data_IF_780722264136
#
_entry.id   IF_780722264136
#
_cell.length_a   1.000
_cell.length_b   1.000
_cell.length_c   1.000
_cell.angle_alpha   90.00
_cell.angle_beta   90.00
_cell.angle_gamma   90.00
#
_symmetry.space_group_name_H-M   'P 1'
#
loop_
_entity.id
_entity.type
_entity.pdbx_description
1 polymer ?
#
# COMPACT_ATOMS: atom_id res chain seq x y z
N UNK A 1 -4.09 -3.12 -19.96
CA UNK A 1 -3.33 -2.20 -18.96
C UNK A 1 -3.55 -2.14 -17.76
N UNK A 2 -2.68 -2.06 -16.65
CA UNK A 2 -2.74 -2.98 -15.43
C UNK A 2 -1.99 -1.86 -14.56
N UNK A 3 -2.27 -0.91 -14.33
CA UNK A 3 -1.87 0.08 -13.00
C UNK A 3 -3.49 0.63 -12.50
N UNK A 4 -3.69 0.30 -11.28
CA UNK A 4 -4.80 0.82 -10.51
C UNK A 4 -4.67 1.75 -9.73
N UNK A 5 -3.60 2.86 -10.02
CA UNK A 5 -3.52 4.22 -10.16
C UNK A 5 -3.06 4.47 -8.46
N UNK A 6 -2.62 3.18 -8.02
CA UNK A 6 -1.95 3.62 -6.62
C UNK A 6 -0.71 4.92 -6.79
N UNK A 7 0.33 4.84 -7.44
CA UNK A 7 1.19 5.99 -7.48
C UNK A 7 1.11 7.09 -7.99
N UNK A 8 -0.25 7.31 -8.84
CA UNK A 8 -1.23 8.17 -9.38
C UNK A 8 -1.73 9.24 -8.30
N UNK A 9 -1.98 8.33 -7.64
CA UNK A 9 -2.90 8.77 -6.08
C UNK A 9 -2.09 9.34 -5.51
N UNK A 10 -1.22 8.70 -4.68
CA UNK A 10 0.03 9.47 -3.88
C UNK A 10 0.51 10.20 -4.27
N UNK A 11 0.72 10.54 -5.95
CA UNK A 11 1.84 12.00 -6.42
C UNK A 11 1.20 13.00 -6.48
N UNK A 12 -0.95 12.53 -6.38
CA UNK A 12 -1.92 13.57 -6.38
C UNK A 12 -1.71 14.44 -4.98
N UNK A 13 -2.17 12.89 -4.35
CA UNK A 13 -2.33 13.56 -3.06
C UNK A 13 -1.22 14.47 -1.85
N UNK A 14 0.25 14.18 -2.66
CA UNK A 14 1.33 14.48 -1.72
C UNK A 14 2.32 15.24 -2.63
N UNK A 15 1.90 15.50 -3.80
CA UNK A 15 2.92 16.21 -4.92
C UNK A 15 4.12 15.78 -4.69
N UNK A 16 4.00 14.40 -4.58
CA UNK A 16 5.28 13.67 -4.99
C UNK A 16 5.57 12.50 -6.61
N UNK A 17 6.79 12.28 -6.92
CA UNK A 17 6.62 11.84 -8.27
C UNK A 17 7.01 10.19 -7.89
N UNK A 18 6.36 9.42 -7.52
CA UNK A 18 6.63 8.11 -7.58
C UNK A 18 6.82 7.55 -9.08
N UNK A 19 7.32 6.69 -9.67
CA UNK A 19 7.48 5.97 -11.09
C UNK A 19 6.24 5.61 -11.44
N UNK A 20 5.73 6.23 -12.35
CA UNK A 20 4.18 5.67 -13.34
C UNK A 20 4.14 5.32 -14.49
N UNK A 21 3.70 4.17 -14.92
CA UNK A 21 3.63 3.65 -16.16
C UNK A 21 2.34 2.26 -16.74
N UNK A 22 1.82 2.63 -17.69
CA UNK A 22 0.58 1.62 -18.37
C UNK A 22 1.19 -0.33 -18.00
N UNK A 23 2.50 -0.26 -18.07
CA UNK A 23 3.17 -1.28 -18.35
C UNK A 23 4.07 -1.99 -17.60
N UNK A 24 4.95 -1.21 -16.38
CA UNK A 24 5.58 -1.47 -15.38
C UNK A 24 4.78 -0.70 -13.62
N UNK A 25 4.96 -2.54 -12.96
CA UNK A 25 3.82 -2.29 -11.78
C UNK A 25 5.53 -2.21 -10.75
N UNK A 26 5.22 -1.10 -9.73
CA UNK A 26 6.08 -0.96 -8.51
C UNK A 26 6.24 -2.85 -8.53
N UNK A 27 6.76 -2.87 -7.95
CA UNK A 27 8.04 -4.48 -7.35
C UNK A 27 8.04 -4.25 -5.73
N UNK A 28 7.52 -5.13 -5.07
CA UNK A 28 8.15 -4.67 -3.32
C UNK A 28 7.48 -3.46 -3.10
N UNK A 29 7.64 -2.78 -2.25
CA UNK A 29 7.73 -1.23 -1.56
C UNK A 29 8.50 -0.08 -1.91
N UNK A 30 7.88 1.27 -2.30
CA UNK A 30 8.68 2.17 -2.26
C UNK A 30 8.39 3.21 -1.37
N UNK A 31 9.56 3.59 -0.66
CA UNK A 31 9.25 4.81 0.79
C UNK A 31 9.63 6.02 0.49
N UNK A 32 9.38 7.09 0.77
CA UNK A 32 9.29 8.73 -0.08
C UNK A 32 9.38 8.59 2.13
N UNK A 33 10.55 9.59 2.76
CA UNK A 33 10.19 10.59 3.77
C UNK A 33 10.43 11.74 3.16
N UNK A 34 8.87 12.44 3.86
CA UNK A 34 8.52 13.37 3.33
C UNK A 34 8.81 14.17 4.83
N UNK A 35 9.84 15.45 5.00
CA UNK A 35 9.73 16.45 5.58
C UNK A 35 8.35 17.57 6.23
N UNK A 36 8.25 17.58 7.49
CA UNK A 36 6.82 18.50 7.57
C UNK A 36 7.26 19.93 8.05
N UNK A 37 6.74 20.81 6.67
CA UNK A 37 7.11 22.30 7.35
C UNK A 37 7.12 22.55 8.70
N UNK A 38 7.52 23.47 9.54
CA UNK A 38 7.94 23.60 10.42
C UNK A 38 6.52 24.33 10.99
N UNK A 39 5.69 25.24 10.34
CA UNK A 39 4.12 25.78 10.81
C UNK A 39 3.55 24.28 10.88
N UNK A 40 3.14 23.49 10.01
CA UNK A 40 2.48 22.00 10.43
C UNK A 40 2.89 21.39 11.60
N UNK A 41 4.07 21.45 12.04
CA UNK A 41 4.45 20.22 12.69
C UNK A 41 3.98 20.56 14.21
N UNK A 42 3.73 21.67 14.57
CA UNK A 42 2.72 21.90 15.76
C UNK A 42 1.44 21.79 15.87
N UNK A 43 0.80 21.35 14.82
CA UNK A 43 -0.55 20.92 14.96
C UNK A 43 -0.76 19.97 14.16
N UNK A 44 -0.02 18.99 13.65
CA UNK A 44 0.49 17.54 13.58
C UNK A 44 0.87 16.79 14.12
N UNK A 45 1.85 17.23 15.39
CA UNK A 45 3.12 16.60 16.33
C UNK A 45 3.64 15.41 15.75
N UNK A 46 4.33 15.74 14.08
CA UNK A 46 5.19 14.82 13.47
C UNK A 46 5.98 15.65 13.09
N UNK A 47 7.22 15.17 12.81
CA UNK A 47 8.51 15.68 12.04
C UNK A 47 8.60 15.45 10.71
N UNK A 48 7.88 14.22 10.07
CA UNK A 48 8.23 13.66 8.79
C UNK A 48 6.93 12.72 8.87
N UNK A 49 6.21 12.56 7.43
CA UNK A 49 5.53 11.75 7.08
C UNK A 49 6.16 10.50 6.34
N UNK A 50 6.08 9.25 6.49
CA UNK A 50 6.42 8.22 5.31
C UNK A 50 5.34 7.92 4.69
N UNK A 51 5.99 7.98 3.37
CA UNK A 51 4.69 7.37 2.17
C UNK A 51 5.62 6.26 1.38
N UNK A 52 4.18 4.86 1.35
CA UNK A 52 4.93 3.70 1.03
C UNK A 52 3.83 3.76 0.11
N UNK A 53 4.88 3.57 -1.23
CA UNK A 53 4.01 2.81 -2.49
C UNK A 53 4.16 1.53 -2.93
N UNK A 54 3.42 0.83 -3.28
CA UNK A 54 3.75 -1.23 -3.47
C UNK A 54 3.35 -1.34 -4.21
N UNK A 55 3.58 -2.70 -4.67
CA UNK A 55 3.66 -3.47 -5.46
C UNK A 55 1.58 -3.40 -5.78
N UNK A 56 1.10 -3.98 -6.64
CA UNK A 56 -0.28 -4.33 -6.59
C UNK A 56 -0.16 -5.94 -6.21
N UNK A 57 -1.32 -6.43 -5.01
CA UNK A 57 -1.63 -7.57 -4.68
C UNK A 57 -2.60 -8.45 -6.15
N UNK A 58 -2.36 -9.66 -5.84
CA UNK A 58 -2.62 -10.44 -7.15
C UNK A 58 -2.36 -9.66 -8.73
N UNK A 59 -1.20 -9.02 -8.70
CA UNK A 59 -0.87 -9.14 -10.05
C UNK A 59 -0.73 -10.32 -10.97
N UNK A 60 -1.05 -10.23 -12.23
CA UNK A 60 -1.11 -11.11 -13.20
C UNK A 60 0.29 -11.72 -13.24
N UNK A 61 1.44 -10.84 -13.49
CA UNK A 61 3.10 -11.10 -13.55
C UNK A 61 3.29 -11.39 -12.56
N UNK A 62 3.00 -11.57 -11.29
CA UNK A 62 3.01 -12.34 -10.20
C UNK A 62 2.14 -13.94 -10.23
N UNK A 63 1.54 -13.59 -10.55
CA UNK A 63 0.23 -15.26 -10.61
C UNK A 63 0.70 -16.00 -11.52
N UNK A 64 1.71 -16.09 -11.94
CA UNK A 64 2.07 -17.05 -12.41
C UNK A 64 3.35 -17.50 -11.50
N UNK A 65 3.67 -17.52 -10.14
CA UNK A 65 4.19 -17.74 -9.69
C UNK A 65 3.63 -18.95 -8.76
N UNK A 66 3.59 -20.05 -8.20
CA UNK A 66 3.65 -20.82 -7.37
C UNK A 66 3.59 -20.61 -6.00
N UNK A 67 3.89 -19.67 -5.06
CA UNK A 67 4.35 -19.21 -4.35
C UNK A 67 3.25 -17.52 -4.13
N UNK A 68 2.15 -16.57 -5.18
CA UNK A 68 2.18 -15.52 -5.20
C UNK A 68 1.19 -15.05 -4.02
N UNK A 69 0.05 -16.08 -3.58
CA UNK A 69 -0.23 -15.96 -2.74
C UNK A 69 -0.07 -15.62 -1.31
N UNK A 70 1.12 -16.33 -0.91
CA UNK A 70 2.35 -16.14 0.03
C UNK A 70 3.06 -14.57 0.04
N UNK A 71 3.30 -14.51 -1.05
CA UNK A 71 4.33 -12.98 -1.19
C UNK A 71 2.97 -11.60 -1.11
N UNK A 72 2.00 -11.89 -1.56
CA UNK A 72 1.49 -10.80 -1.14
C UNK A 72 0.42 -10.55 -0.41
N UNK A 73 0.72 -11.76 0.60
CA UNK A 73 0.61 -11.65 2.23
C UNK A 73 1.59 -11.20 3.02
N UNK A 74 2.77 -11.73 2.60
CA UNK A 74 3.64 -11.09 3.42
C UNK A 74 4.45 -9.76 3.28
N UNK A 75 4.12 -9.04 2.02
CA UNK A 75 4.04 -7.70 1.55
C UNK A 75 2.99 -7.07 1.83
N UNK A 76 1.39 -7.10 2.16
CA UNK A 76 0.61 -6.76 3.56
C UNK A 76 0.79 -6.60 4.32
N UNK A 77 1.12 -7.71 5.03
CA UNK A 77 1.70 -7.84 6.36
C UNK A 77 2.63 -6.61 7.16
N UNK A 78 3.81 -6.77 5.91
CA UNK A 78 5.23 -5.74 6.56
C UNK A 78 3.95 -4.50 6.53
N UNK A 79 3.92 -3.82 5.15
CA UNK A 79 3.32 -2.72 4.77
C UNK A 79 2.26 -2.04 6.12
N UNK A 80 1.24 -3.00 5.90
CA UNK A 80 0.13 -2.51 7.01
C UNK A 80 0.82 -2.61 8.39
N UNK A 81 1.68 -3.21 8.69
CA UNK A 81 2.21 -3.04 10.00
C UNK A 81 3.14 -1.82 10.32
N UNK A 82 3.84 -1.57 9.39
CA UNK A 82 4.68 0.01 9.18
C UNK A 82 3.93 1.05 9.45
N UNK A 83 2.71 1.01 8.72
CA UNK A 83 1.36 2.13 8.23
C UNK A 83 0.99 2.21 9.57
N UNK A 84 0.68 3.97 9.94
CA UNK A 84 -0.46 4.40 10.93
C UNK A 84 -1.43 4.48 10.25
N UNK A 85 -1.68 4.49 8.67
CA UNK A 85 -2.63 4.68 7.83
C UNK A 85 -2.77 3.49 6.56
N UNK A 86 -3.25 2.65 6.29
CA UNK A 86 -3.57 2.10 5.34
C UNK A 86 -4.20 2.59 4.09
N UNK A 87 -4.37 2.51 2.70
CA UNK A 87 -5.13 2.86 1.75
C UNK A 87 -5.02 1.80 1.08
N UNK A 88 -6.38 1.58 0.89
CA UNK A 88 -6.58 -0.28 0.35
C UNK A 88 -7.11 0.33 -1.28
N UNK A 89 -6.34 0.09 -2.42
CA UNK A 89 -7.01 1.15 -3.48
C UNK A 89 -7.52 -0.10 -4.50
N UNK A 90 -8.78 -0.42 -4.70
CA UNK A 90 -9.62 -1.51 -5.07
C UNK A 90 -10.15 -0.81 -6.62
N UNK A 91 -10.50 -1.49 -7.76
CA UNK A 91 -11.18 -1.30 -8.54
C UNK A 91 -12.15 -1.93 -8.70
N UNK A 92 -13.77 -1.13 -8.59
CA UNK A 92 -14.70 -1.73 -8.29
C UNK A 92 -15.32 -2.58 -9.57
N UNK A 93 -14.58 -3.20 -10.84
CA UNK A 93 -15.87 -3.18 -11.49
C UNK A 93 -15.40 -5.37 -11.36
N UNK A 94 -14.80 -5.89 -10.63
CA UNK A 94 -14.30 -6.79 -10.54
C UNK A 94 -14.64 -7.35 -8.87
N UNK A 95 -15.81 -8.28 -8.20
CA UNK A 95 -16.35 -8.40 -7.41
C UNK A 95 -15.08 -9.48 -6.72
N UNK A 96 -15.04 -10.48 -7.60
CA UNK A 96 -13.80 -11.78 -7.28
C UNK A 96 -12.33 -10.81 -6.69
N UNK A 97 -12.10 -9.98 -7.63
CA UNK A 97 -10.64 -9.60 -7.11
C UNK A 97 -10.90 -8.52 -5.99
N UNK A 98 -11.95 -7.78 -5.25
CA UNK A 98 -12.30 -7.08 -4.50
C UNK A 98 -12.48 -8.01 -3.38
N UNK A 99 -13.03 -9.37 -3.24
CA UNK A 99 -13.08 -10.34 -2.22
C UNK A 99 -11.50 -10.41 -1.41
N UNK A 100 -10.60 -11.46 -2.72
CA UNK A 100 -9.46 -11.55 -2.67
C UNK A 100 -8.61 -10.42 -1.97
N UNK A 101 -8.49 -9.15 -2.87
CA UNK A 101 -7.50 -8.31 -1.99
C UNK A 101 -8.06 -7.46 -0.45
N UNK A 102 -8.81 -7.98 -0.13
CA UNK A 102 -9.70 -7.14 0.97
C UNK A 102 -9.39 -8.42 2.25
N UNK A 103 -9.26 -10.02 1.56
CA UNK A 103 -9.24 -10.65 2.43
C UNK A 103 -7.88 -11.15 2.52
N UNK A 104 -6.63 -10.71 2.02
CA UNK A 104 -5.12 -9.98 2.47
C UNK A 104 -5.25 -9.23 3.33
N UNK A 105 -6.04 -8.02 2.79
CA UNK A 105 -5.44 -7.05 4.22
C UNK A 105 -5.79 -7.02 5.29
N UNK A 106 -7.65 -7.79 5.59
CA UNK A 106 -7.80 -8.75 6.40
C UNK A 106 -7.08 -9.65 7.55
N UNK A 107 -6.44 -10.08 6.70
CA UNK A 107 -5.71 -11.49 7.57
C UNK A 107 -4.33 -10.35 7.85
N UNK A 108 -3.77 -9.48 6.87
CA UNK A 108 -2.23 -8.81 7.87
C UNK A 108 -3.09 -7.62 9.16
N UNK A 109 -3.97 -6.88 8.83
CA UNK A 109 -5.10 -6.41 9.89
C UNK A 109 -4.87 -7.33 11.34
N UNK A 110 -5.50 -8.77 11.32
CA UNK A 110 -5.74 -9.42 12.33
C UNK A 110 -4.05 -9.95 12.72
N UNK A 111 -3.07 -10.14 11.86
CA UNK A 111 -2.15 -10.38 12.71
C UNK A 111 -1.29 -8.77 13.08
N UNK A 112 -1.90 -7.69 12.61
CA UNK A 112 -1.30 -6.62 13.21
C UNK A 112 -1.98 -6.67 15.11
N UNK A 113 -3.08 -6.79 15.36
CA UNK A 113 -3.79 -6.62 16.30
C UNK A 113 -3.14 -7.97 17.44
N UNK A 114 -2.46 -8.79 16.50
CA UNK A 114 -1.47 -9.90 17.58
C UNK A 114 0.08 -9.43 18.23
N UNK A 115 0.33 -8.65 17.59
CA UNK A 115 1.58 -7.99 17.76
C UNK A 115 1.13 -6.73 18.16
N UNK A 116 -0.30 -6.43 18.99
CA UNK A 116 -0.06 -5.13 19.41
C UNK A 116 -0.25 -4.05 19.00
N UNK A 117 -0.30 -3.93 17.61
CA UNK A 117 -0.30 -3.28 16.87
C UNK A 117 -1.82 -2.32 15.92
N UNK A 118 -2.13 -1.17 16.11
CA UNK A 118 -3.56 -0.62 15.23
C UNK A 118 -3.63 0.04 14.26
N UNK A 119 -3.36 -0.45 13.08
CA UNK A 119 -3.36 0.10 11.64
C UNK A 119 -4.67 0.74 12.05
N UNK A 120 -4.76 1.99 11.33
CA UNK A 120 -6.15 2.92 10.40
C UNK A 120 -6.19 2.20 9.17
N UNK A 121 -7.40 1.95 8.79
CA UNK A 121 -7.96 1.78 7.24
C UNK A 121 -8.92 2.56 6.76
#
# INVERSE_FOLDING_TARGET
>A
VQSSGKSTLLNTMFGVQFPVSSGRCTRGAYMIFLRIQEDLKNELNYDFIVLIDTEGLKSPQMAQLEDSYEHDNQLATFVIGLSDIAIINIAMENVIEMKDILQIAVHAFLRMKEVGKKPVC
#
